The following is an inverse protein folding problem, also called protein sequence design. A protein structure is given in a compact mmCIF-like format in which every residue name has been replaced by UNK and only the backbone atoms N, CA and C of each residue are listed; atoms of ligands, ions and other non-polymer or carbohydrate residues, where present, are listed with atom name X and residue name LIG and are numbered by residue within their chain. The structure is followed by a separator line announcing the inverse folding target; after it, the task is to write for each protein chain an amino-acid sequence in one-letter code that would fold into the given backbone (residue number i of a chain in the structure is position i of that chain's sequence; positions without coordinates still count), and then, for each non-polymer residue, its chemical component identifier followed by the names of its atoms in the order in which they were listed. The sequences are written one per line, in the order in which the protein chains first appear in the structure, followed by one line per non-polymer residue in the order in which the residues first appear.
data_IF_935675029606
#
_entry.id   IF_935675029606
#
_cell.length_a   1.000
_cell.length_b   1.000
_cell.length_c   1.000
_cell.angle_alpha   90.00
_cell.angle_beta   90.00
_cell.angle_gamma   90.00
#
_symmetry.space_group_name_H-M   'P 1'
#
loop_
_entity.id
_entity.type
_entity.pdbx_description
1 polymer ?
#
# COMPACT_ATOMS: atom_id res chain seq x y z
N UNK A 1 -14.92 -8.46 10.81
CA UNK A 1 -13.60 -8.84 9.63
C UNK A 1 -14.38 -7.48 8.75
N UNK A 2 -13.19 -6.59 8.36
CA UNK A 2 -13.32 -5.49 7.44
C UNK A 2 -13.43 -6.19 5.94
N UNK A 3 -14.65 -5.79 5.40
CA UNK A 3 -14.58 -6.19 3.70
C UNK A 3 -15.10 -5.11 3.15
N UNK A 4 -14.45 -4.96 2.06
CA UNK A 4 -14.33 -3.69 0.93
C UNK A 4 -15.25 -4.21 0.24
N UNK A 5 -16.13 -3.71 -0.24
CA UNK A 5 -17.36 -3.93 -1.27
C UNK A 5 -17.58 -2.39 -2.24
N UNK A 6 -17.00 -2.77 -3.79
CA UNK A 6 -17.26 -1.34 -4.77
C UNK A 6 -18.27 -2.10 -5.68
N UNK A 7 -19.50 -1.24 -6.44
CA UNK A 7 -20.27 -1.41 -6.89
C UNK A 7 -20.50 -0.08 -7.92
N UNK A 8 -20.75 -0.91 -9.34
CA UNK A 8 -20.82 -0.07 -10.45
C UNK A 8 -20.19 1.27 -10.77
N UNK A 9 -18.41 1.17 -9.90
CA UNK A 9 -18.13 2.39 -9.92
C UNK A 9 -17.83 2.87 -11.11
N UNK A 10 -17.73 4.41 -11.23
CA UNK A 10 -17.62 5.04 -12.46
C UNK A 10 -16.50 5.87 -12.07
N UNK A 11 -15.75 6.67 -12.82
CA UNK A 11 -15.07 7.70 -13.15
C UNK A 11 -14.75 8.40 -14.07
N UNK A 12 -14.66 9.82 -14.58
CA UNK A 12 -14.14 10.27 -15.84
C UNK A 12 -13.50 11.69 -15.27
N UNK A 13 -12.73 11.75 -15.81
CA UNK A 13 -12.14 13.26 -16.24
C UNK A 13 -11.86 13.90 -17.63
N UNK A 14 -12.99 14.82 -17.51
CA UNK A 14 -13.25 15.46 -18.66
C UNK A 14 -13.61 14.14 -19.33
N UNK A 15 -13.19 14.20 -20.73
CA UNK A 15 -13.77 13.31 -21.69
C UNK A 15 -13.26 11.52 -21.62
N UNK A 16 -12.14 11.96 -20.80
CA UNK A 16 -11.00 10.93 -20.38
C UNK A 16 -12.44 9.42 -19.52
N UNK A 17 -12.97 8.55 -19.64
CA UNK A 17 -13.24 7.49 -18.76
C UNK A 17 -12.07 6.17 -18.77
N UNK A 18 -11.75 6.53 -17.10
CA UNK A 18 -10.90 5.98 -16.29
C UNK A 18 -11.31 4.50 -15.54
N UNK A 19 -12.63 4.89 -14.72
CA UNK A 19 -13.01 3.39 -14.36
C UNK A 19 -14.59 3.65 -14.70
N UNK A 20 -15.04 2.24 -15.30
CA UNK A 20 -16.51 1.90 -15.78
C UNK A 20 -16.95 0.86 -15.05
N UNK A 21 -17.75 0.88 -14.45
CA UNK A 21 -19.46 0.19 -14.10
C UNK A 21 -18.26 -0.67 -13.40
N UNK A 22 -16.93 -0.34 -12.30
CA UNK A 22 -16.09 -1.52 -11.75
C UNK A 22 -16.73 -2.28 -10.19
N UNK A 23 -16.89 -3.20 -10.03
CA UNK A 23 -17.31 -3.90 -8.67
C UNK A 23 -16.55 -5.00 -9.11
N UNK A 24 -16.44 -4.92 -7.46
CA UNK A 24 -15.64 -6.25 -6.71
C UNK A 24 -15.80 -6.16 -5.20
N UNK A 25 -15.09 -7.10 -4.25
CA UNK A 25 -15.02 -6.92 -3.11
C UNK A 25 -13.91 -7.80 -2.14
N UNK A 26 -12.98 -7.20 -1.61
CA UNK A 26 -12.11 -7.01 -1.20
C UNK A 26 -12.08 -7.53 0.43
N UNK A 27 -11.58 -8.93 0.75
CA UNK A 27 -11.74 -9.48 2.16
C UNK A 27 -9.98 -9.65 2.67
N UNK A 28 -10.82 -10.04 4.31
CA UNK A 28 -8.87 -10.77 4.25
C UNK A 28 -8.24 -11.18 3.61
N UNK A 29 -6.69 -10.85 3.18
CA UNK A 29 -6.05 -11.53 1.92
C UNK A 29 -5.53 -10.60 1.07
N UNK A 30 -5.24 -10.91 0.19
CA UNK A 30 -4.49 -9.94 -0.67
C UNK A 30 -5.25 -9.59 -2.32
N UNK A 31 -6.28 -8.68 -2.32
CA UNK A 31 -6.83 -8.37 -3.91
C UNK A 31 -5.48 -7.44 -4.66
N UNK A 32 -5.67 -8.20 -5.61
CA UNK A 32 -4.92 -7.75 -6.94
C UNK A 32 -5.46 -6.92 -7.36
N UNK A 33 -4.94 -5.37 -7.87
CA UNK A 33 -5.63 -4.53 -8.99
C UNK A 33 -4.59 -4.43 -10.02
N UNK A 34 -5.08 -4.90 -11.36
CA UNK A 34 -4.47 -5.29 -11.97
C UNK A 34 -4.75 -4.19 -13.53
N UNK A 35 -4.38 -4.00 -14.55
CA UNK A 35 -4.49 -2.73 -15.08
C UNK A 35 -2.70 -2.46 -15.77
N UNK A 36 -2.95 -1.37 -17.08
CA UNK A 36 -2.02 -0.82 -17.80
C UNK A 36 -1.54 0.10 -16.97
N UNK A 37 -0.49 0.83 -17.35
CA UNK A 37 0.30 1.96 -16.92
C UNK A 37 -1.07 2.72 -17.47
N UNK A 38 -1.76 4.38 -16.61
CA UNK A 38 -2.77 5.23 -16.79
C UNK A 38 -4.23 4.24 -16.69
N UNK A 39 -4.45 2.85 -16.60
CA UNK A 39 -5.51 1.93 -16.57
C UNK A 39 -6.40 2.89 -15.27
N UNK A 40 -6.06 3.65 -14.94
CA UNK A 40 -6.60 3.77 -13.38
C UNK A 40 -6.89 3.44 -11.85
N UNK A 41 -5.76 2.46 -11.80
CA UNK A 41 -5.53 1.99 -10.80
C UNK A 41 -5.07 3.07 -9.16
N UNK A 42 -4.52 3.97 -9.86
CA UNK A 42 -4.31 5.41 -8.24
C UNK A 42 -5.65 5.75 -8.47
N UNK A 43 -5.88 5.78 -9.39
CA UNK A 43 -7.48 6.36 -9.24
C UNK A 43 -8.55 5.92 -8.46
N UNK A 44 -8.79 4.52 -8.49
CA UNK A 44 -9.15 3.96 -8.04
C UNK A 44 -8.82 3.68 -7.16
N UNK A 45 -7.83 3.45 -5.99
CA UNK A 45 -7.14 3.06 -4.82
C UNK A 45 -7.12 5.13 -4.35
N UNK A 46 -7.53 5.82 -4.85
CA UNK A 46 -7.93 7.63 -4.30
C UNK A 46 -9.55 7.41 -3.71
N UNK A 47 -10.31 6.52 -4.53
CA UNK A 47 -11.29 6.69 -4.68
C UNK A 47 -11.46 6.28 -3.14
N UNK A 48 -10.85 4.87 -2.97
CA UNK A 48 -11.13 4.03 -1.53
C UNK A 48 -10.80 4.71 -0.65
N UNK A 49 -9.18 5.56 -0.43
CA UNK A 49 -8.93 6.33 0.47
C UNK A 49 -9.61 7.25 1.01
N UNK A 50 -10.99 7.94 0.56
CA UNK A 50 -11.77 8.96 -0.10
C UNK A 50 -10.53 10.30 -0.46
N UNK A 51 -10.21 10.37 -0.66
CA UNK A 51 -9.00 11.55 -1.56
C UNK A 51 -9.55 11.99 -2.86
N UNK A 52 -10.22 10.80 -2.86
CA UNK A 52 -11.51 11.51 -4.65
C UNK A 52 -12.56 10.76 -4.79
N UNK A 53 -13.56 11.75 -5.38
CA UNK A 53 -15.15 10.86 -5.32
C UNK A 53 -15.33 10.13 -7.12
N UNK A 54 -15.98 9.39 -6.49
CA UNK A 54 -16.86 8.23 -8.08
C UNK A 54 -18.09 9.31 -8.76
N UNK A 55 -18.00 9.12 -9.53
CA UNK A 55 -19.05 9.92 -10.43
C UNK A 55 -20.28 8.90 -10.47
N UNK A 56 -20.93 8.51 -10.10
CA UNK A 56 -21.59 6.89 -9.90
C UNK A 56 -20.84 5.77 -9.23
N UNK A 57 -21.61 4.54 -8.72
CA UNK A 57 -21.33 3.93 -7.99
C UNK A 57 -21.11 3.63 -6.47
N UNK A 58 -21.50 2.64 -5.86
CA UNK A 58 -21.21 2.79 -4.53
C UNK A 58 -20.12 1.73 -3.35
N UNK A 59 -19.69 2.33 -2.20
CA UNK A 59 -18.81 1.62 -1.54
C UNK A 59 -18.93 1.79 -0.39
N UNK A 60 -18.41 0.00 0.28
CA UNK A 60 -19.31 -0.23 1.73
C UNK A 60 -17.67 -0.36 2.35
N UNK A 61 -17.66 -0.45 3.45
CA UNK A 61 -16.82 -0.62 4.43
C UNK A 61 -15.11 -0.21 4.32
N UNK A 62 -15.52 1.16 3.64
CA UNK A 62 -14.15 2.00 3.25
C UNK A 62 -14.10 3.08 4.52
N UNK A 63 -15.31 2.96 5.14
CA UNK A 63 -15.10 3.90 6.31
C UNK A 63 -14.54 3.08 7.42
N UNK A 64 -13.09 3.13 7.33
CA UNK A 64 -12.22 2.40 8.53
C UNK A 64 -11.27 2.69 8.33
N UNK A 65 -10.09 2.18 9.06
CA UNK A 65 -8.79 2.79 9.22
C UNK A 65 -7.50 2.20 8.15
N UNK A 66 -7.12 3.26 6.93
CA UNK A 66 -6.17 2.80 5.95
C UNK A 66 -4.81 2.86 6.00
N UNK A 67 -3.84 2.44 6.29
CA UNK A 67 -2.50 2.55 5.79
C UNK A 67 -2.81 2.09 4.51
N UNK A 68 -1.12 3.02 3.98
CA UNK A 68 -1.07 3.21 2.31
C UNK A 68 0.34 3.26 2.35
N UNK A 69 0.91 2.89 1.23
CA UNK A 69 2.06 3.04 0.41
C UNK A 69 1.94 3.99 -0.78
N UNK A 70 1.86 4.92 -1.27
CA UNK A 70 1.83 5.54 -2.75
C UNK A 70 2.91 5.60 -3.50
N UNK A 71 2.38 5.56 -4.85
CA UNK A 71 3.99 5.78 -5.80
C UNK A 71 5.01 6.51 -5.29
N UNK A 72 4.37 7.90 -4.52
CA UNK A 72 5.64 8.56 -3.86
C UNK A 72 5.72 8.41 -2.54
N UNK A 73 7.35 7.72 -2.00
CA UNK A 73 7.39 7.54 -0.61
C UNK A 73 6.93 8.06 0.56
N UNK A 74 6.69 9.88 -0.04
CA UNK A 74 6.02 10.29 0.98
C UNK A 74 6.83 10.43 2.50
N UNK A 75 8.15 10.23 2.62
CA UNK A 75 9.31 10.45 3.95
C UNK A 75 9.87 11.51 3.94
N UNK A 76 10.39 12.21 5.17
CA UNK A 76 10.81 13.47 5.56
C UNK A 76 12.77 12.98 5.58
N UNK A 77 13.11 13.34 4.46
CA UNK A 77 14.57 13.39 4.17
C UNK A 77 15.47 13.65 4.98
N UNK A 78 15.00 14.65 5.82
CA UNK A 78 16.10 15.08 6.35
C UNK A 78 15.86 14.35 8.03
N UNK A 79 15.24 13.57 8.17
CA UNK A 79 14.90 12.21 9.21
C UNK A 79 16.05 11.03 9.24
N UNK A 80 15.90 10.50 9.93
CA UNK A 80 16.66 8.86 9.70
C UNK A 80 14.92 8.23 9.83
N UNK A 81 15.10 6.57 9.76
CA UNK A 81 14.31 6.00 9.46
C UNK A 81 13.63 5.65 11.11
N UNK A 82 14.08 6.29 12.29
CA UNK A 82 12.96 6.20 13.56
C UNK A 82 12.49 7.08 13.37
N UNK A 83 12.66 8.49 13.18
CA UNK A 83 12.40 9.85 13.45
C UNK A 83 10.79 9.57 12.51
N UNK A 84 11.17 9.23 11.06
CA UNK A 84 10.36 9.04 10.13
C UNK A 84 8.67 8.12 10.50
N UNK A 85 9.19 6.75 11.10
CA UNK A 85 8.26 6.26 11.86
C UNK A 85 7.71 6.70 12.80
N UNK A 86 7.88 7.02 14.23
CA UNK A 86 7.69 8.08 15.25
C UNK A 86 6.89 9.14 15.10
N UNK A 87 7.02 9.85 13.78
CA UNK A 87 6.55 11.12 13.43
C UNK A 87 5.13 10.67 12.60
N UNK A 88 4.83 9.23 12.00
CA UNK A 88 3.75 8.95 11.07
C UNK A 88 3.11 7.94 11.84
N UNK A 89 3.48 7.52 12.96
CA UNK A 89 2.54 6.77 13.89
C UNK A 89 2.48 7.10 15.24
N UNK A 90 2.66 8.59 15.47
CA UNK A 90 2.49 9.41 17.13
C UNK A 90 2.52 8.14 17.97
N UNK A 91 1.27 8.43 18.66
CA UNK A 91 1.46 7.27 20.24
C UNK A 91 1.48 5.82 19.71
N UNK A 92 1.17 5.45 18.50
CA UNK A 92 1.14 3.75 17.99
C UNK A 92 2.60 3.79 18.12
N UNK A 93 3.53 4.43 17.81
CA UNK A 93 4.87 4.35 17.83
C UNK A 93 5.40 3.16 18.65
N UNK A 94 5.86 2.14 18.07
CA UNK A 94 6.72 0.88 19.30
C UNK A 94 7.89 0.78 18.96
N UNK A 95 9.20 1.23 19.31
CA UNK A 95 10.41 0.82 18.95
C UNK A 95 10.71 -0.85 18.80
N UNK A 96 10.28 -1.67 19.69
CA UNK A 96 10.63 -3.35 19.59
C UNK A 96 10.20 -3.75 18.07
N UNK A 97 8.67 -3.28 17.98
CA UNK A 97 8.27 -3.60 16.51
C UNK A 97 8.66 -2.93 15.34
N UNK A 98 9.21 -1.43 15.34
CA UNK A 98 9.75 -1.18 14.45
C UNK A 98 11.04 -1.62 14.37
N UNK A 99 12.09 -2.12 15.28
CA UNK A 99 13.49 -2.18 15.17
C UNK A 99 13.46 -4.12 14.77
N UNK A 100 12.34 -4.81 14.26
CA UNK A 100 11.74 -6.08 14.37
C UNK A 100 11.53 -6.37 12.73
N UNK A 101 10.97 -5.08 12.47
CA UNK A 101 10.28 -4.95 11.22
C UNK A 101 11.73 -4.17 10.02
N UNK A 102 12.02 -3.20 10.43
CA UNK A 102 13.50 -2.53 9.95
C UNK A 102 14.18 -3.81 9.52
N UNK A 103 14.69 -4.26 10.68
CA UNK A 103 15.40 -5.80 10.66
C UNK A 103 14.74 -6.56 9.64
N UNK A 104 13.75 -7.34 9.24
CA UNK A 104 13.32 -8.09 8.51
C UNK A 104 13.08 -7.41 6.65
N UNK A 105 12.80 -6.31 6.88
CA UNK A 105 13.38 -5.54 5.81
C UNK A 105 14.54 -4.93 5.02
N UNK A 106 15.67 -5.74 5.88
CA UNK A 106 17.04 -5.18 5.58
C UNK A 106 17.30 -3.85 5.73
N UNK A 107 16.78 -2.79 6.62
CA UNK A 107 17.65 -1.69 7.07
C UNK A 107 17.40 -1.97 8.71
N UNK A 108 18.52 -2.91 9.45
CA UNK A 108 18.25 -2.83 10.67
C UNK A 108 20.24 -1.90 10.89
N UNK A 109 20.60 -1.87 9.72
CA UNK A 109 22.13 -1.28 10.02
C UNK A 109 22.15 0.26 9.42
N UNK A 110 21.08 0.86 9.09
CA UNK A 110 20.99 2.06 8.65
C UNK A 110 21.36 3.44 9.10
N UNK A 111 21.26 3.07 11.18
CA UNK A 111 21.83 3.98 11.75
C UNK A 111 20.73 5.02 12.04
N UNK A 112 21.49 6.08 12.32
CA UNK A 112 20.97 8.11 12.14
C UNK A 112 21.08 8.05 10.92
N UNK A 113 21.42 7.75 9.63
CA UNK A 113 21.47 8.09 8.82
C UNK A 113 20.60 8.64 8.12
N UNK A 114 20.14 10.03 7.60
CA UNK A 114 19.14 10.58 7.09
C UNK A 114 18.54 9.86 5.95
N UNK A 115 17.26 9.92 5.41
CA UNK A 115 16.56 9.63 4.63
C UNK A 115 17.06 9.92 3.31
N UNK A 116 17.09 11.39 2.99
CA UNK A 116 17.40 12.21 1.80
C UNK A 116 18.72 10.83 1.39
N UNK A 117 19.63 10.13 1.90
CA UNK A 117 21.20 9.83 1.72
C UNK A 117 20.81 8.36 1.46
N UNK A 118 19.24 7.32 1.49
CA UNK A 118 18.68 6.36 1.47
C UNK A 118 18.63 6.23 -0.59
N UNK A 119 18.90 4.82 -1.06
CA UNK A 119 18.67 4.43 -2.19
C UNK A 119 17.39 4.28 -2.25
N UNK A 120 16.63 4.67 -3.27
CA UNK A 120 15.20 4.39 -3.96
C UNK A 120 14.40 3.33 -3.26
N UNK A 121 15.36 1.69 -3.41
CA UNK A 121 14.79 1.01 -2.37
C UNK A 121 15.10 0.70 -0.87
N UNK A 122 15.49 1.27 -0.55
CA UNK A 122 15.83 1.65 0.75
C UNK A 122 14.47 2.60 1.58
N UNK A 123 14.29 3.68 0.42
CA UNK A 123 13.04 4.64 0.75
C UNK A 123 11.84 3.54 0.56
N UNK A 124 11.30 3.34 -0.49
CA UNK A 124 10.59 1.68 -0.25
C UNK A 124 10.04 1.05 0.41
N UNK A 125 11.14 0.63 0.95
CA UNK A 125 11.09 -0.30 2.07
C UNK A 125 10.77 0.16 3.31
N UNK A 126 11.24 1.35 3.54
CA UNK A 126 10.97 2.33 5.01
C UNK A 126 9.35 2.77 4.80
N UNK A 127 9.00 2.97 3.34
CA UNK A 127 7.61 3.41 3.45
C UNK A 127 6.86 1.97 3.94
N UNK A 128 7.10 1.25 3.36
CA UNK A 128 6.21 -0.15 3.28
C UNK A 128 6.50 -0.39 5.05
N UNK A 129 7.35 -0.65 5.83
CA UNK A 129 7.10 -0.81 7.27
C UNK A 129 6.40 0.15 7.82
N UNK A 130 6.22 1.68 7.52
CA UNK A 130 5.24 3.03 7.82
C UNK A 130 4.33 2.34 7.88
N UNK A 131 3.46 1.56 6.39
CA UNK A 131 2.51 1.33 6.24
C UNK A 131 2.12 -0.31 7.17
N UNK A 132 2.97 -0.99 7.24
CA UNK A 132 2.79 -2.10 8.05
C UNK A 132 2.54 -1.91 9.65
N UNK A 133 3.33 -1.00 10.14
CA UNK A 133 3.31 -0.52 11.82
C UNK A 133 2.48 0.05 12.02
N UNK A 134 1.68 0.77 11.37
CA UNK A 134 0.67 2.11 11.26
C UNK A 134 -0.78 0.96 11.72
N UNK A 135 -0.91 1.45 13.05
CA UNK A 135 -2.80 0.67 13.46
C UNK A 135 -3.83 0.84 11.89
N UNK A 136 -4.12 -0.23 11.60
CA UNK A 136 -5.14 -0.03 10.28
C UNK A 136 -6.11 -1.36 10.09
N UNK A 137 -7.08 -1.47 9.82
CA UNK A 137 -8.05 -2.11 9.50
C UNK A 137 -7.95 -2.89 7.94
N UNK A 138 -7.21 -1.78 7.03
CA UNK A 138 -7.29 -1.91 5.59
C UNK A 138 -6.05 -2.12 5.31
N UNK A 139 -5.08 -2.39 4.28
CA UNK A 139 -4.05 -1.59 3.38
C UNK A 139 -3.85 -1.31 2.30
N UNK A 140 -3.89 -0.28 1.42
CA UNK A 140 -3.54 0.25 0.13
C UNK A 140 -2.29 0.30 -0.30
N UNK A 141 -1.69 -0.97 -0.90
CA UNK A 141 -0.42 -0.34 -1.86
C UNK A 141 -0.23 -0.24 -3.23
N UNK A 142 0.20 0.75 -3.15
CA UNK A 142 0.49 1.12 -4.80
C UNK A 142 2.11 1.01 -5.66
N UNK A 143 2.11 -0.02 -6.23
CA UNK A 143 3.35 -0.16 -6.74
C UNK A 143 4.71 -0.42 -5.86
N UNK A 144 4.42 -1.09 -4.84
CA UNK A 144 4.90 -1.63 -3.33
C UNK A 144 6.46 -2.13 -3.60
N UNK A 145 6.67 -2.67 -4.78
CA UNK A 145 7.62 -3.02 -5.10
C UNK A 145 8.86 -1.96 -6.23
N UNK A 146 8.37 -1.16 -6.54
CA UNK A 146 9.30 -0.51 -7.35
C UNK A 146 10.64 -0.16 -7.18
N UNK A 147 11.41 -0.13 -7.43
CA UNK A 147 13.19 0.21 -7.30
C UNK A 147 13.57 -0.94 -6.38
N UNK A 148 13.43 -2.43 -5.93
CA UNK A 148 13.96 -3.29 -5.37
C UNK A 148 14.17 -4.42 -6.09
N UNK A 149 15.36 -4.99 -5.65
CA UNK A 149 15.63 -6.28 -6.80
C UNK A 149 15.03 -7.39 -6.18
N UNK A 150 15.35 -8.19 -6.62
CA UNK A 150 14.43 -9.78 -6.35
C UNK A 150 14.65 -10.51 -4.72
N UNK A 151 15.27 -10.05 -4.27
CA UNK A 151 15.42 -10.36 -2.85
C UNK A 151 15.06 -9.39 -1.87
N UNK A 152 15.33 -8.04 -2.56
CA UNK A 152 14.41 -7.31 -1.08
C UNK A 152 12.85 -7.71 -1.51
N UNK A 153 12.08 -7.59 -2.60
CA UNK A 153 11.11 -8.11 -3.51
C UNK A 153 10.20 -9.17 -2.71
N UNK A 154 11.29 -9.89 -2.17
CA UNK A 154 10.83 -11.50 -1.73
C UNK A 154 10.32 -11.45 -0.45
N UNK A 155 11.22 -10.28 0.16
CA UNK A 155 11.10 -10.14 1.87
C UNK A 155 9.97 -9.04 1.69
N UNK A 156 10.13 -8.09 0.81
CA UNK A 156 8.15 -6.80 1.18
C UNK A 156 7.76 -7.90 0.93
N UNK A 157 7.41 -8.85 0.02
CA UNK A 157 5.83 -9.99 -0.06
C UNK A 157 5.69 -10.64 0.84
N UNK A 158 6.61 -11.47 1.57
CA UNK A 158 6.50 -12.15 3.13
C UNK A 158 5.90 -11.18 4.04
N UNK A 159 6.72 -9.98 4.43
CA UNK A 159 5.75 -8.99 5.25
C UNK A 159 4.24 -8.72 4.79
N UNK A 160 4.21 -8.65 3.72
CA UNK A 160 2.99 -8.15 2.93
C UNK A 160 1.71 -9.17 3.18
N UNK A 161 2.24 -10.41 2.95
CA UNK A 161 1.27 -11.74 3.14
C UNK A 161 1.02 -12.23 4.55
N UNK A 162 2.28 -11.97 5.54
CA UNK A 162 1.91 -11.39 6.78
C UNK A 162 0.35 -10.49 7.16
N UNK A 163 0.70 -9.49 6.54
CA UNK A 163 -0.13 -8.57 7.39
C UNK A 163 -1.23 -9.14 6.51
N UNK A 164 -1.40 -9.78 5.32
CA UNK A 164 -2.96 -10.08 5.03
C UNK A 164 -3.90 -11.06 5.27
N UNK A 165 -2.89 -11.82 6.24
CA UNK A 165 -3.53 -12.74 7.39
C UNK A 165 -4.91 -12.38 8.54
N UNK A 166 -4.91 -11.09 8.50
CA UNK A 166 -5.61 -10.66 9.18
C UNK A 166 -6.35 -9.47 8.79
N UNK A 167 -6.07 -8.97 7.94
CA UNK A 167 -6.80 -7.42 7.08
C UNK A 167 -7.06 -7.98 5.84
N UNK A 168 -7.68 -6.89 4.78
CA UNK A 168 -7.74 -6.88 3.46
C UNK A 168 -6.33 -5.87 3.19
N UNK A 169 -6.08 -6.67 1.65
CA UNK A 169 -4.73 -5.75 1.52
C UNK A 169 -4.91 -5.40 -0.37
N UNK A 170 -5.56 -4.39 -0.62
CA UNK A 170 -5.61 -3.60 -1.90
C UNK A 170 -4.07 -3.67 -2.77
N UNK A 171 -3.07 -4.07 -3.66
CA UNK A 171 -2.27 -3.99 -4.17
C UNK A 171 -2.54 -4.21 -5.83
N UNK A 172 -1.79 -2.82 -6.30
CA UNK A 172 -2.06 -2.43 -7.61
C UNK A 172 -0.52 -2.57 -7.60
N UNK A 173 0.01 -3.55 -8.52
CA UNK A 173 1.05 -3.94 -9.47
C UNK A 173 0.92 -3.94 -11.23
N UNK A 174 2.13 -3.65 -11.58
CA UNK A 174 1.78 -4.06 -13.03
C UNK A 174 3.00 -5.41 -13.01
N UNK A 175 3.61 -5.72 -12.22
CA UNK A 175 4.21 -6.92 -12.47
C UNK A 175 3.79 -7.68 -12.03
N UNK A 176 4.22 -8.99 -12.77
CA UNK A 176 3.83 -10.49 -12.87
C UNK A 176 4.38 -10.99 -11.16
N UNK A 177 3.32 -10.89 -10.12
CA UNK A 177 3.70 -11.72 -8.93
C UNK A 177 2.73 -13.42 -8.48
N UNK A 178 4.02 -14.39 -8.59
CA UNK A 178 3.14 -15.40 -7.71
C UNK A 178 2.87 -15.24 -6.69
N UNK A 179 1.40 -15.22 -6.69
CA UNK A 179 0.48 -14.99 -5.34
C UNK A 179 -0.42 -15.81 -5.10
N UNK A 180 -0.06 -17.35 -4.26
CA UNK A 180 -1.31 -17.95 -4.36
C UNK A 180 -2.27 -17.52 -3.93
N UNK A 181 -3.60 -17.88 -4.33
CA UNK A 181 -5.14 -17.78 -3.96
C UNK A 181 -5.48 -16.26 -3.39
N UNK A 182 -4.57 -15.20 -4.18
CA UNK A 182 -4.89 -13.74 -4.53
C UNK A 182 -6.34 -13.73 -5.21
N UNK A 183 -7.05 -12.45 -4.86
CA UNK A 183 -7.84 -12.38 -5.60
C UNK A 183 -7.42 -11.25 -6.69
N UNK A 184 -8.22 -11.55 -7.71
CA UNK A 184 -7.54 -10.42 -9.09
C UNK A 184 -8.72 -9.79 -9.35
N UNK A 185 -8.73 -8.22 -9.71
CA UNK A 185 -9.30 -7.19 -10.10
C UNK A 185 -8.86 -6.79 -11.21
N UNK A 186 -9.16 -6.80 -12.59
CA UNK A 186 -8.82 -6.27 -13.90
C UNK A 186 -9.24 -4.92 -14.24
N UNK A 187 -8.68 -3.93 -14.27
CA UNK A 187 -8.96 -2.28 -15.09
C UNK A 187 -8.91 -2.36 -16.44
#
# INVERSE_FOLDING_TARGET
MTEIRVQNLCKTYGDHVVLHNLSFTAGVGVTRILGRSGAGKTTLLRILLGLDQPDSGSLFGTNCRWAAVFQEDRLLGHLDAEDNLRFALGSAYNAAAAKTLLGELGLADVGSKPICEYSGGMKRRLALARALLAPSDALILDEPFTGLDEENRSIALRCILHAAQTKPVLLASHEALDLPNCKEVQL
#
